data_IF_564407943027
#
_entry.id   IF_564407943027
#
_cell.length_a   1.000
_cell.length_b   1.000
_cell.length_c   1.000
_cell.angle_alpha   90.00
_cell.angle_beta   90.00
_cell.angle_gamma   90.00
#
_symmetry.space_group_name_H-M   'P 1'
#
loop_
_entity.id
_entity.type
_entity.pdbx_description
1 polymer ?
#
# COMPACT_ATOMS: atom_id res chain seq x y z
N UNK A 1 7.10 -15.97 -4.33
CA UNK A 1 6.17 -17.03 -4.59
C UNK A 1 6.43 -18.36 -4.77
N UNK A 2 7.83 -19.07 -4.67
CA UNK A 2 8.28 -20.14 -4.28
C UNK A 2 8.48 -20.22 -2.79
N UNK A 3 8.63 -19.69 -2.24
CA UNK A 3 8.64 -19.85 -0.70
C UNK A 3 7.16 -19.55 0.39
N UNK A 4 6.04 -19.16 -0.28
CA UNK A 4 4.92 -19.11 0.17
C UNK A 4 4.32 -20.73 -0.03
N UNK A 5 4.48 -21.03 -1.03
CA UNK A 5 3.61 -22.75 -1.53
C UNK A 5 4.22 -23.95 -0.30
N UNK A 6 5.52 -23.66 0.03
CA UNK A 6 5.76 -24.61 1.21
C UNK A 6 5.45 -24.14 2.39
N UNK A 7 5.31 -23.04 3.04
CA UNK A 7 3.78 -22.45 4.09
C UNK A 7 2.99 -22.55 4.15
N UNK A 8 2.46 -22.89 3.34
CA UNK A 8 0.94 -23.71 2.74
C UNK A 8 0.48 -25.15 3.67
N UNK A 9 1.96 -25.78 3.55
CA UNK A 9 1.45 -26.93 4.19
C UNK A 9 2.09 -27.51 4.97
N UNK A 10 2.46 -26.24 5.99
CA UNK A 10 2.88 -26.69 7.39
C UNK A 10 1.51 -26.48 8.29
N UNK A 11 0.58 -25.89 7.84
CA UNK A 11 -0.58 -25.29 8.58
C UNK A 11 -1.78 -26.16 8.87
N UNK A 12 -1.57 -27.37 9.22
CA UNK A 12 -2.62 -28.38 9.81
C UNK A 12 -4.03 -28.72 9.09
N UNK A 13 -4.05 -28.15 8.20
CA UNK A 13 -5.40 -28.13 7.08
C UNK A 13 -5.51 -29.09 6.51
N UNK A 14 -4.73 -30.20 6.30
CA UNK A 14 -4.68 -31.43 5.46
C UNK A 14 -4.68 -30.91 3.82
N UNK A 15 -4.84 -30.26 3.49
CA UNK A 15 -4.81 -29.57 2.25
C UNK A 15 -2.83 -29.91 1.49
N UNK A 16 -2.82 -30.28 0.64
CA UNK A 16 -1.71 -30.71 -0.60
C UNK A 16 -1.47 -30.32 -1.49
N UNK A 17 -0.86 -29.32 -1.73
CA UNK A 17 -0.47 -28.60 -3.10
C UNK A 17 -0.17 -29.70 -3.82
N UNK A 18 -0.43 -30.07 -5.15
CA UNK A 18 -0.01 -30.60 -6.24
C UNK A 18 0.76 -30.54 -7.62
N UNK A 19 0.01 -29.34 -8.39
CA UNK A 19 0.56 -28.68 -8.74
C UNK A 19 -0.04 -27.68 -9.74
N UNK A 20 0.30 -26.17 -10.35
CA UNK A 20 -0.10 -25.68 -11.35
C UNK A 20 -0.25 -25.65 -12.48
N UNK A 21 -1.40 -25.84 -13.11
CA UNK A 21 -1.28 -26.73 -14.10
C UNK A 21 -1.06 -25.19 -15.41
N UNK A 22 -1.58 -24.51 -15.08
CA UNK A 22 -1.34 -23.02 -16.21
C UNK A 22 -1.55 -22.03 -15.13
N UNK A 23 -0.68 -20.94 -15.18
CA UNK A 23 -1.28 -19.97 -14.49
C UNK A 23 -0.62 -18.41 -15.90
N UNK A 24 -1.37 -17.86 -16.16
CA UNK A 24 -1.61 -16.68 -16.99
C UNK A 24 -1.41 -15.10 -15.97
N UNK A 25 -0.14 -14.78 -15.81
CA UNK A 25 -0.13 -13.35 -15.20
C UNK A 25 0.15 -12.15 -16.15
N UNK A 26 -1.01 -11.54 -16.11
CA UNK A 26 -1.94 -9.87 -17.14
C UNK A 26 -1.46 -9.31 -16.05
N UNK A 27 -0.30 -8.55 -16.46
CA UNK A 27 0.76 -7.27 -15.60
C UNK A 27 -0.23 -6.32 -16.26
N UNK A 28 -1.22 -5.33 -15.71
CA UNK A 28 -1.09 -4.75 -16.39
C UNK A 28 -0.20 -3.26 -15.78
N UNK A 29 0.51 -2.72 -16.72
CA UNK A 29 1.51 -1.62 -16.35
C UNK A 29 0.65 -0.37 -15.21
N UNK A 30 0.84 -0.50 -13.95
CA UNK A 30 0.66 0.47 -13.10
C UNK A 30 1.41 1.71 -13.54
N UNK A 31 0.45 3.08 -14.40
CA UNK A 31 1.25 4.62 -14.27
C UNK A 31 0.51 5.16 -13.21
N UNK A 32 1.90 5.56 -12.22
CA UNK A 32 1.41 6.02 -11.04
C UNK A 32 1.18 7.90 -11.14
N UNK A 33 -0.07 8.03 -11.68
CA UNK A 33 -1.08 9.16 -10.93
C UNK A 33 -0.04 10.53 -11.86
N UNK A 34 -0.61 10.20 -13.12
CA UNK A 34 -1.12 11.97 -14.02
C UNK A 34 -1.82 12.46 -12.73
N UNK A 35 -1.58 13.82 -12.12
CA UNK A 35 -2.20 14.61 -11.11
C UNK A 35 -3.41 14.56 -11.10
N UNK A 36 -3.98 14.30 -12.12
CA UNK A 36 -5.90 13.69 -12.07
C UNK A 36 -6.23 12.34 -11.65
N UNK A 37 -6.36 11.76 -9.94
CA UNK A 37 -6.73 10.68 -10.14
C UNK A 37 -8.87 10.60 -10.31
N UNK A 38 -9.10 9.47 -10.25
CA UNK A 38 -10.78 9.64 -10.47
C UNK A 38 -11.31 10.30 -8.92
N UNK A 39 -10.10 10.01 -7.98
CA UNK A 39 -11.04 11.09 -6.58
C UNK A 39 -10.44 12.03 -6.66
N UNK A 40 -11.25 13.41 -6.77
CA UNK A 40 -10.80 14.45 -6.81
C UNK A 40 -10.07 15.13 -5.56
N UNK A 41 -8.61 15.78 -5.57
CA UNK A 41 -7.73 15.69 -4.71
C UNK A 41 -8.22 17.32 -4.59
N UNK A 42 -8.15 17.06 -2.72
CA UNK A 42 -8.27 18.57 -2.10
C UNK A 42 -7.28 19.41 -3.38
N UNK A 43 -8.23 20.75 -4.04
CA UNK A 43 -7.78 22.13 -4.79
C UNK A 43 -6.11 22.40 -3.98
N UNK A 44 -6.09 22.35 -2.50
CA UNK A 44 -5.11 23.09 -1.94
C UNK A 44 -3.62 22.31 -2.08
N UNK A 45 -3.79 21.07 -2.83
CA UNK A 45 -2.74 20.51 -2.98
C UNK A 45 -1.22 20.72 -4.04
N UNK A 46 -0.18 21.01 -3.53
CA UNK A 46 0.56 21.70 -4.29
C UNK A 46 1.14 20.20 -5.54
N UNK A 47 1.59 20.56 -6.51
CA UNK A 47 2.41 19.54 -7.54
C UNK A 47 3.55 18.92 -6.79
N UNK A 48 4.46 19.93 -5.64
CA UNK A 48 5.20 18.89 -4.98
C UNK A 48 4.77 18.00 -4.14
N UNK A 49 3.75 18.30 -3.38
CA UNK A 49 3.17 17.34 -2.61
C UNK A 49 2.65 16.13 -2.80
N UNK A 50 1.75 16.03 -4.08
CA UNK A 50 1.17 15.65 -4.64
C UNK A 50 2.37 14.01 -5.16
N UNK A 51 3.58 14.72 -6.20
CA UNK A 51 4.99 13.75 -5.67
C UNK A 51 4.98 13.02 -4.68
N UNK A 52 5.00 13.70 -3.49
CA UNK A 52 5.17 12.49 -2.36
C UNK A 52 3.70 11.90 -1.76
N UNK A 53 2.76 12.27 -2.17
CA UNK A 53 1.87 10.97 -1.83
C UNK A 53 1.27 9.94 -2.82
N UNK A 54 2.32 9.95 -3.90
CA UNK A 54 1.95 9.35 -5.03
C UNK A 54 2.53 7.73 -4.97
N UNK A 55 3.93 8.33 -4.51
CA UNK A 55 4.88 6.74 -3.68
C UNK A 55 4.38 6.50 -2.47
N UNK A 56 4.82 5.19 -2.68
CA UNK A 56 4.87 4.35 -0.79
C UNK A 56 4.82 4.89 -0.09
N UNK A 57 4.16 5.24 0.98
CA UNK A 57 4.72 6.07 1.82
C UNK A 57 5.71 4.99 3.12
N UNK A 58 6.12 5.52 4.16
CA UNK A 58 7.61 5.03 4.97
C UNK A 58 7.02 5.08 6.46
N UNK A 59 6.71 4.35 7.02
CA UNK A 59 6.22 4.76 8.22
C UNK A 59 6.75 3.19 9.21
N UNK A 60 6.94 3.96 10.53
CA UNK A 60 7.84 3.48 11.72
C UNK A 60 6.87 2.27 12.26
N UNK A 61 6.16 1.51 12.13
CA UNK A 61 4.78 0.18 12.28
C UNK A 61 5.53 -0.14 14.02
N UNK A 62 7.02 -1.17 13.93
CA UNK A 62 7.09 -1.21 15.44
C UNK A 62 7.85 -0.09 16.20
N UNK A 63 7.82 1.08 15.81
CA UNK A 63 8.36 1.88 16.73
C UNK A 63 6.91 2.60 17.85
N UNK A 64 5.35 2.57 16.18
CA UNK A 64 4.50 3.36 16.92
C UNK A 64 3.56 2.20 18.05
N UNK A 65 3.90 1.85 18.68
CA UNK A 65 3.43 0.95 20.15
C UNK A 65 2.90 0.97 20.55
N UNK A 66 2.71 3.12 21.26
CA UNK A 66 1.76 3.50 22.69
C UNK A 66 1.33 4.66 22.05
N UNK A 67 0.35 5.40 23.18
CA UNK A 67 -0.48 6.56 22.39
C UNK A 67 1.03 7.45 22.80
N UNK A 68 1.27 7.42 23.65
CA UNK A 68 2.35 8.61 23.84
C UNK A 68 3.07 9.25 22.88
N UNK A 69 3.70 8.17 21.69
CA UNK A 69 4.30 8.59 20.57
C UNK A 69 3.87 9.39 19.77
N UNK A 70 2.39 9.44 19.71
CA UNK A 70 1.89 9.73 18.97
C UNK A 70 1.78 11.42 19.17
N UNK A 71 2.15 11.93 20.66
CA UNK A 71 2.60 13.51 20.45
C UNK A 71 3.54 13.70 20.85
N UNK A 72 4.86 13.02 20.24
CA UNK A 72 6.18 13.29 19.91
C UNK A 72 6.01 14.12 18.49
N UNK A 73 7.35 15.26 18.40
CA UNK A 73 7.06 16.44 17.56
C UNK A 73 7.99 16.50 16.65
N UNK A 74 8.94 15.06 16.65
CA UNK A 74 10.04 15.26 15.94
C UNK A 74 9.37 13.59 15.11
N UNK A 75 10.16 13.05 13.97
CA UNK A 75 10.12 12.19 13.25
C UNK A 75 11.09 11.14 13.70
N UNK A 76 10.87 9.37 14.33
CA UNK A 76 11.50 9.05 14.41
C UNK A 76 13.37 8.98 14.04
N UNK A 77 13.89 8.39 14.76
CA UNK A 77 15.54 8.25 14.31
C UNK A 77 15.67 7.35 13.28
N UNK A 78 16.41 6.76 12.24
CA UNK A 78 16.02 6.27 11.11
C UNK A 78 16.17 4.80 11.48
N UNK A 79 16.70 4.23 12.78
CA UNK A 79 16.45 2.79 13.17
C UNK A 79 14.99 2.69 13.38
N UNK A 80 14.63 3.46 13.99
CA UNK A 80 13.14 2.80 14.55
C UNK A 80 11.98 2.96 13.38
N UNK A 81 12.56 3.00 12.01
CA UNK A 81 12.08 2.60 10.63
C UNK A 81 12.20 0.94 10.24
N UNK A 82 13.04 0.33 11.52
CA UNK A 82 13.59 -1.32 10.95
C UNK A 82 11.74 -1.78 11.04
N UNK A 83 11.73 -2.43 10.19
CA UNK A 83 10.66 -3.75 10.03
C UNK A 83 10.72 -5.12 10.45
N UNK A 84 10.54 -5.39 11.17
CA UNK A 84 10.80 -7.00 11.78
C UNK A 84 10.20 -7.96 11.00
N UNK A 85 9.50 -7.66 10.33
CA UNK A 85 8.59 -8.92 9.93
C UNK A 85 9.48 -9.02 7.95
N UNK A 86 10.10 -8.05 7.91
CA UNK A 86 11.15 -8.21 6.67
C UNK A 86 12.82 -7.98 7.23
N UNK A 87 13.35 -7.96 8.51
CA UNK A 87 14.28 -8.12 9.07
C UNK A 87 15.41 -6.89 7.90
N UNK A 88 14.96 -6.30 7.39
CA UNK A 88 15.68 -5.13 6.78
C UNK A 88 15.25 -3.41 7.02
N UNK A 89 16.73 -3.03 7.44
CA UNK A 89 16.89 -1.62 7.25
C UNK A 89 16.38 -0.81 6.52
N UNK A 90 15.50 0.40 6.94
CA UNK A 90 15.35 1.32 5.12
C UNK A 90 16.39 1.81 4.69
N UNK A 91 15.93 1.98 3.50
CA UNK A 91 17.24 2.56 2.21
C UNK A 91 17.11 4.25 3.15
N UNK A 92 18.39 4.92 2.70
CA UNK A 92 18.36 6.23 2.67
C UNK A 92 17.38 6.99 1.72
N UNK A 93 17.19 6.68 1.30
CA UNK A 93 16.39 7.16 0.09
C UNK A 93 14.82 7.06 0.98
N UNK A 94 14.15 6.01 0.89
CA UNK A 94 13.19 5.65 1.72
C UNK A 94 12.96 6.56 3.17
N UNK A 95 14.14 6.97 4.06
CA UNK A 95 14.30 7.90 4.75
C UNK A 95 14.19 9.63 4.80
N UNK A 96 14.93 9.49 3.54
CA UNK A 96 15.23 10.88 2.96
C UNK A 96 13.18 11.55 2.50
N UNK A 97 13.09 10.42 1.98
CA UNK A 97 10.94 10.87 1.74
C UNK A 97 10.49 11.08 2.57
N UNK A 98 10.45 10.10 3.84
CA UNK A 98 9.75 10.63 4.75
C UNK A 98 10.13 11.80 5.63
N UNK A 99 11.52 11.86 5.69
CA UNK A 99 11.59 12.96 6.38
C UNK A 99 11.14 14.69 5.02
N UNK A 100 11.35 14.58 3.72
CA UNK A 100 10.75 15.24 2.84
C UNK A 100 9.01 15.91 2.84
N UNK A 101 8.36 14.39 2.80
CA UNK A 101 7.24 14.32 3.76
C UNK A 101 6.69 15.02 4.51
N UNK A 102 7.74 15.13 5.82
CA UNK A 102 7.43 15.50 6.87
C UNK A 102 7.29 17.17 7.19
N UNK A 103 8.43 17.67 6.49
CA UNK A 103 8.83 19.00 6.11
C UNK A 103 7.59 20.09 5.00
N UNK A 104 7.17 19.03 4.06
CA UNK A 104 6.26 19.36 2.82
C UNK A 104 5.18 19.78 3.36
N UNK A 105 4.70 18.89 4.07
CA UNK A 105 3.63 19.40 5.13
C UNK A 105 2.95 19.95 6.26
N UNK A 106 4.52 20.39 6.94
CA UNK A 106 4.65 21.14 8.03
C UNK A 106 3.78 20.21 9.16
N UNK A 107 4.57 18.83 9.38
CA UNK A 107 4.03 17.89 10.29
C UNK A 107 4.43 18.35 11.34
N UNK A 108 3.41 18.39 12.59
CA UNK A 108 3.86 19.06 14.36
C UNK A 108 3.90 17.94 15.01
N UNK A 109 3.21 16.86 14.94
CA UNK A 109 3.48 15.48 15.21
C UNK A 109 3.19 14.15 14.99
N UNK A 110 3.57 13.23 15.45
CA UNK A 110 3.55 11.58 15.10
C UNK A 110 2.57 11.50 14.43
N UNK A 111 1.38 12.21 15.20
CA UNK A 111 -0.44 11.54 15.07
C UNK A 111 -0.79 12.26 13.22
N UNK A 112 -0.34 13.24 13.18
CA UNK A 112 -0.53 14.32 11.66
C UNK A 112 0.56 13.38 10.98
N UNK A 113 1.02 12.66 11.19
CA UNK A 113 2.24 12.07 10.07
C UNK A 113 1.08 10.73 10.13
N UNK A 114 0.39 10.11 10.82
CA UNK A 114 0.46 8.48 10.90
C UNK A 114 -1.45 8.85 10.24
N UNK A 115 -2.25 10.17 10.61
CA UNK A 115 -3.38 10.51 10.00
C UNK A 115 -2.88 10.81 8.18
N UNK A 116 -1.62 11.39 7.98
CA UNK A 116 -1.53 11.65 6.43
C UNK A 116 -1.53 10.03 5.95
N UNK A 117 -0.47 8.83 6.26
CA UNK A 117 -0.07 7.65 5.80
C UNK A 117 -1.14 7.36 5.39
N UNK A 118 -1.92 7.47 6.90
CA UNK A 118 -3.41 6.38 6.12
C UNK A 118 -4.45 7.09 5.18
N UNK A 119 -4.30 8.02 4.99
CA UNK A 119 -5.18 8.74 4.34
C UNK A 119 -4.63 8.60 2.81
N UNK A 120 -3.01 8.75 2.92
CA UNK A 120 -2.17 8.12 1.25
C UNK A 120 -2.54 6.96 0.85
N UNK A 121 -2.43 5.84 1.95
CA UNK A 121 -2.75 4.33 1.72
C UNK A 121 -3.79 4.09 0.91
N UNK A 122 -5.01 4.70 1.52
CA UNK A 122 -6.71 4.42 1.11
C UNK A 122 -7.28 5.31 0.01
N UNK A 123 -6.39 6.29 -0.29
CA UNK A 123 -6.56 7.11 -1.64
C UNK A 123 -5.80 6.35 -2.89
N UNK A 124 -4.09 6.18 -2.43
CA UNK A 124 -3.83 5.05 -3.56
C UNK A 124 -4.69 3.60 -3.33
N UNK A 125 -5.10 3.10 -2.88
CA UNK A 125 -5.52 1.71 -2.62
C UNK A 125 -6.91 1.65 -3.42
N UNK A 126 -7.77 3.02 -3.33
CA UNK A 126 -9.01 3.99 -3.90
C UNK A 126 -9.09 3.55 -5.56
N UNK A 127 -7.98 4.72 -6.21
CA UNK A 127 -7.82 4.60 -7.19
C UNK A 127 -7.76 3.58 -7.28
N UNK A 128 -6.47 2.68 -7.06
CA UNK A 128 -6.36 1.26 -7.94
C UNK A 128 -7.70 0.46 -7.89
N UNK A 129 -8.60 0.32 -6.89
CA UNK A 129 -9.42 -0.74 -7.24
C UNK A 129 -10.80 0.22 -8.19
N UNK A 130 -10.76 1.16 -8.30
CA UNK A 130 -11.42 2.03 -9.23
C UNK A 130 -10.96 1.36 -10.39
N UNK A 131 -9.69 1.79 -11.01
CA UNK A 131 -9.57 1.15 -12.14
C UNK A 131 -9.42 -0.54 -12.42
N UNK A 132 -9.08 -1.27 -11.47
CA UNK A 132 -9.68 -2.60 -11.54
C UNK A 132 -10.76 -2.58 -11.89
N UNK A 133 -12.03 -2.30 -11.23
CA UNK A 133 -13.28 -2.25 -11.61
C UNK A 133 -13.75 -1.76 -12.85
N UNK A 134 -13.37 -0.56 -13.57
CA UNK A 134 -13.48 -0.43 -15.12
C UNK A 134 -12.32 -1.71 -15.93
N UNK A 135 -11.83 -2.14 -15.54
CA UNK A 135 -11.04 -3.04 -16.02
C UNK A 135 -12.11 -4.57 -16.07
N UNK A 136 -12.46 -4.80 -15.25
CA UNK A 136 -13.21 -5.89 -14.74
C UNK A 136 -14.72 -5.50 -15.48
N UNK A 137 -15.24 -4.53 -15.65
CA UNK A 137 -16.48 -4.33 -16.14
C UNK A 137 -16.38 -3.71 -17.63
N UNK A 138 -15.28 -3.38 -18.32
CA UNK A 138 -14.94 -3.68 -19.51
C UNK A 138 -14.78 -5.30 -19.87
N UNK A 139 -13.98 -6.18 -19.28
CA UNK A 139 -13.62 -7.40 -19.78
C UNK A 139 -14.58 -8.49 -19.33
N UNK A 140 -15.13 -8.29 -17.99
CA UNK A 140 -15.80 -9.21 -17.87
C UNK A 140 -17.42 -9.03 -17.77
N UNK A 141 -17.70 -7.74 -17.66
CA UNK A 141 -19.34 -6.91 -17.54
C UNK A 141 -19.65 -7.57 -16.07
N UNK A 142 -18.64 -7.18 -15.22
CA UNK A 142 -19.18 -7.73 -13.54
C UNK A 142 -18.27 -6.63 -13.23
N UNK A 143 -18.89 -6.15 -12.18
CA UNK A 143 -18.61 -5.30 -11.02
C UNK A 143 -18.12 -6.21 -9.70
N UNK A 144 -16.78 -6.11 -9.47
CA UNK A 144 -16.12 -6.91 -8.62
C UNK A 144 -16.73 -6.30 -7.26
N UNK A 145 -17.20 -5.13 -6.80
CA UNK A 145 -17.38 -4.74 -5.58
C UNK A 145 -19.19 -5.46 -5.21
N UNK A 146 -19.48 -5.86 -6.32
CA UNK A 146 -21.13 -6.94 -5.89
C UNK A 146 -20.68 -8.33 -5.24
N UNK A 147 -19.54 -8.72 -5.65
CA UNK A 147 -19.18 -10.23 -5.23
C UNK A 147 -18.06 -10.48 -3.55
N UNK A 148 -17.99 -10.56 -2.57
CA UNK A 148 -17.33 -10.76 -1.77
C UNK A 148 -16.01 -11.82 -2.08
N UNK A 149 -16.63 -12.54 -3.52
CA UNK A 149 -15.67 -13.32 -3.97
C UNK A 149 -14.67 -13.29 -4.81
N UNK A 150 -15.88 -11.93 -5.73
CA UNK A 150 -14.27 -11.38 -7.18
C UNK A 150 -12.90 -10.74 -6.52
N UNK A 151 -12.97 -10.04 -5.61
CA UNK A 151 -11.58 -9.68 -4.99
C UNK A 151 -10.31 -11.49 -5.29
N UNK A 152 -11.04 -12.23 -4.83
CA UNK A 152 -10.26 -13.42 -4.06
C UNK A 152 -9.90 -14.39 -6.03
N UNK A 153 -11.46 -14.42 -6.26
CA UNK A 153 -11.79 -15.65 -7.26
C UNK A 153 -11.69 -15.03 -8.47
N UNK A 154 -11.20 -13.28 -9.38
CA UNK A 154 -10.75 -13.66 -10.79
C UNK A 154 -9.46 -13.48 -10.93
N UNK A 155 -8.54 -14.12 -9.86
CA UNK A 155 -7.25 -14.86 -9.93
C UNK A 155 -7.08 -16.19 -10.05
N UNK A 156 -8.55 -16.41 -9.97
CA UNK A 156 -8.91 -18.44 -10.21
C UNK A 156 -9.94 -19.02 -11.17
N UNK A 157 -10.29 -17.99 -12.18
CA UNK A 157 -10.78 -17.86 -13.17
C UNK A 157 -10.39 -17.57 -14.43
N UNK A 158 -8.69 -18.28 -14.92
CA UNK A 158 -8.38 -18.34 -16.03
C UNK A 158 -8.17 -19.98 -16.28
#
# INVERSE_FOLDING_TARGET
MIEEADEMQTRGSGWSFQEVTYLELKINKYDPLYASSYIDLPKELKKDQLDLITRKGVYPYDYMDCEEKYKETELPPKEAFYNRLNECDISDEDYKHAQNVWKSFNINNLREYSELYVKTDVLILADIFEKFRDVCLSTYKLDPAGYFTAQVYLGMLC
#
